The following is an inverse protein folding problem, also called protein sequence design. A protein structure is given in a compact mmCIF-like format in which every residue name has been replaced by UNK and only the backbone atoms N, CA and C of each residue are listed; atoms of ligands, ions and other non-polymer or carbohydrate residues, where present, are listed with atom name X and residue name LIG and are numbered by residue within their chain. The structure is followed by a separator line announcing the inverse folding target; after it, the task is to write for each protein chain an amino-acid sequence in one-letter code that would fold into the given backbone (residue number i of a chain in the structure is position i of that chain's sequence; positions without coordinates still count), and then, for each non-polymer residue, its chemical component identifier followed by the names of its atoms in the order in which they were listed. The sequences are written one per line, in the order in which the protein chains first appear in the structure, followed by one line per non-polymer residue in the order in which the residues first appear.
data_IF_222256380972
#
_entry.id   IF_222256380972
#
_cell.length_a   1.000
_cell.length_b   1.000
_cell.length_c   1.000
_cell.angle_alpha   90.00
_cell.angle_beta   90.00
_cell.angle_gamma   90.00
#
_symmetry.space_group_name_H-M   'P 1'
#
loop_
_entity.id
_entity.type
_entity.pdbx_description
1 polymer ?
#
# COMPACT_ATOMS: atom_id res chain seq x y z
N UNK A 1 -0.08 2.93 -18.07
CA UNK A 1 -0.96 3.47 -16.24
C UNK A 1 -0.76 2.33 -15.34
N UNK A 2 0.22 2.70 -14.21
CA UNK A 2 0.25 1.21 -13.42
C UNK A 2 -0.53 1.06 -12.67
N UNK A 3 -1.34 -0.43 -12.75
CA UNK A 3 -2.95 -0.41 -12.02
C UNK A 3 -2.42 -0.91 -10.77
N UNK A 4 -1.93 -0.06 -9.95
CA UNK A 4 -1.62 -0.19 -8.77
C UNK A 4 -2.89 -0.55 -7.94
N UNK A 5 -2.79 -1.39 -7.30
CA UNK A 5 -4.13 -1.72 -6.10
C UNK A 5 -4.17 -0.82 -5.01
N UNK A 6 -3.63 0.25 -4.81
CA UNK A 6 -3.78 1.26 -4.04
C UNK A 6 -3.80 2.62 -4.79
N UNK A 7 -4.33 2.68 -6.14
CA UNK A 7 -4.30 3.70 -7.20
C UNK A 7 -5.89 4.34 -6.53
N UNK A 8 -6.59 4.32 -5.93
CA UNK A 8 -7.53 4.47 -5.34
C UNK A 8 -7.72 5.49 -4.15
N UNK A 9 -6.35 5.29 -3.71
CA UNK A 9 -5.70 6.13 -1.96
C UNK A 9 -5.32 7.43 -2.42
N UNK A 10 -6.05 8.24 -3.43
CA UNK A 10 -5.47 9.65 -3.35
C UNK A 10 -5.25 10.51 -2.47
N UNK A 11 -4.61 11.47 -2.59
CA UNK A 11 -4.43 12.69 -1.63
C UNK A 11 -6.00 12.51 -0.84
N UNK A 12 -6.76 13.39 -1.76
CA UNK A 12 -8.09 13.61 -1.42
C UNK A 12 -8.72 12.89 -0.48
N UNK A 13 -8.86 11.37 -1.02
CA UNK A 13 -9.14 10.57 -0.12
C UNK A 13 -8.35 10.29 1.03
N UNK A 14 -7.26 10.28 0.84
CA UNK A 14 -6.87 10.11 2.54
C UNK A 14 -7.09 11.25 3.25
N UNK A 15 -6.83 12.39 3.03
CA UNK A 15 -6.88 14.25 3.46
C UNK A 15 -8.39 14.26 4.07
N UNK A 16 -9.12 13.25 3.34
CA UNK A 16 -11.01 13.28 3.92
C UNK A 16 -11.07 12.33 4.92
N UNK A 17 -10.14 11.32 5.20
CA UNK A 17 -9.93 10.29 6.05
C UNK A 17 -9.46 10.88 7.54
N UNK A 18 -8.77 11.71 7.09
CA UNK A 18 -7.55 12.65 8.72
C UNK A 18 -9.06 14.05 8.89
N UNK A 19 -10.23 13.80 8.02
CA UNK A 19 -10.99 15.24 8.70
C UNK A 19 -11.29 15.34 9.94
N UNK A 20 -11.10 16.47 10.65
CA UNK A 20 -10.91 16.82 11.97
C UNK A 20 -10.79 15.33 13.36
N UNK A 21 -9.27 15.15 12.83
CA UNK A 21 -8.08 14.32 13.28
C UNK A 21 -7.51 15.39 13.69
N UNK A 22 -6.97 15.14 14.71
CA UNK A 22 -5.79 16.07 16.08
C UNK A 22 -4.11 15.04 16.02
N UNK A 23 -3.26 14.73 14.97
CA UNK A 23 -2.44 13.54 14.84
C UNK A 23 -1.03 14.66 15.44
N UNK A 24 -1.27 16.37 15.38
CA UNK A 24 0.18 16.71 15.77
C UNK A 24 1.28 16.66 14.67
N UNK A 25 0.46 16.05 13.30
CA UNK A 25 1.61 15.84 12.11
C UNK A 25 0.51 15.47 11.16
N UNK A 26 1.36 16.00 9.62
CA UNK A 26 0.05 16.19 7.97
C UNK A 26 0.59 14.90 7.30
N UNK A 27 1.77 14.05 7.42
CA UNK A 27 2.16 13.12 7.03
C UNK A 27 1.82 12.03 6.95
N UNK A 28 -0.16 12.15 6.59
CA UNK A 28 -0.92 11.11 6.54
C UNK A 28 -0.71 9.93 5.50
N UNK A 29 -0.08 9.84 5.23
CA UNK A 29 0.81 8.48 3.89
C UNK A 29 1.35 7.67 4.85
N UNK A 30 2.64 8.79 5.70
CA UNK A 30 3.44 7.62 6.68
C UNK A 30 2.53 7.55 7.96
N UNK A 31 1.75 8.33 8.25
CA UNK A 31 1.03 7.61 9.37
C UNK A 31 -0.26 6.44 8.95
N UNK A 32 -0.62 6.26 7.86
CA UNK A 32 -1.33 4.81 7.56
C UNK A 32 -0.13 4.22 7.30
N UNK A 33 0.60 4.30 6.53
CA UNK A 33 1.98 3.03 6.22
C UNK A 33 2.24 2.45 7.86
N UNK A 34 3.40 3.39 8.40
CA UNK A 34 3.42 3.18 10.03
C UNK A 34 2.11 2.17 11.09
N UNK A 35 1.10 2.67 10.63
CA UNK A 35 0.19 1.87 11.56
C UNK A 35 -0.22 0.30 10.59
N UNK A 36 0.01 0.32 9.19
CA UNK A 36 -0.22 -0.91 8.76
C UNK A 36 1.20 -1.66 9.27
N UNK A 37 2.05 -1.25 9.17
CA UNK A 37 3.20 -1.88 9.50
C UNK A 37 3.70 -2.45 10.72
N UNK A 38 3.00 -1.40 11.75
CA UNK A 38 2.57 -2.10 13.57
C UNK A 38 1.91 -3.46 13.27
N UNK A 39 1.06 -2.92 12.78
CA UNK A 39 -0.39 -4.04 12.62
C UNK A 39 0.49 -5.39 12.49
N UNK A 40 1.01 -5.50 11.34
CA UNK A 40 1.08 -6.63 10.46
C UNK A 40 2.51 -6.97 11.27
N UNK A 41 3.40 -6.43 12.27
CA UNK A 41 4.03 -6.70 12.88
C UNK A 41 3.61 -7.27 14.14
N UNK A 42 2.54 -7.24 14.46
CA UNK A 42 1.87 -7.88 15.58
C UNK A 42 1.90 -6.62 17.13
N UNK A 43 2.19 -5.58 16.71
CA UNK A 43 2.05 -4.40 17.33
C UNK A 43 1.04 -3.42 17.57
N UNK A 44 0.49 -2.98 18.73
CA UNK A 44 -0.53 -2.05 18.96
C UNK A 44 0.02 -0.47 18.28
N UNK A 45 -1.31 0.23 17.71
CA UNK A 45 -1.13 1.53 17.14
C UNK A 45 -2.70 2.14 17.65
N UNK A 46 -2.32 3.59 17.70
CA UNK A 46 -3.25 4.10 18.43
C UNK A 46 -4.78 4.04 17.27
N UNK A 47 -5.95 4.11 18.71
CA UNK A 47 -7.64 3.80 18.18
C UNK A 47 -7.99 4.81 16.57
N UNK A 48 -7.32 6.01 16.61
CA UNK A 48 -7.56 6.64 15.40
C UNK A 48 -7.31 6.34 14.34
N UNK A 49 -5.85 6.06 14.36
CA UNK A 49 -5.25 5.78 13.06
C UNK A 49 -5.48 4.13 12.60
N UNK A 50 -6.07 3.55 13.71
CA UNK A 50 -6.30 2.24 13.32
C UNK A 50 -8.01 1.88 12.70
N UNK A 51 -8.64 2.32 13.20
CA UNK A 51 -9.99 3.08 12.42
C UNK A 51 -9.99 3.88 11.72
N UNK A 52 -9.28 4.75 10.82
CA UNK A 52 -9.03 5.21 9.77
C UNK A 52 -8.24 4.42 8.16
N UNK A 53 -7.37 3.28 8.94
CA UNK A 53 -6.87 2.21 8.31
C UNK A 53 -8.37 1.08 8.29
N UNK A 54 -9.04 1.16 8.67
CA UNK A 54 -10.03 -0.14 8.56
C UNK A 54 -11.13 0.55 7.57
N UNK A 55 -11.72 1.76 7.40
CA UNK A 55 -11.97 2.56 6.76
C UNK A 55 -11.41 2.76 5.35
N UNK A 56 -10.53 2.65 5.13
CA UNK A 56 -9.30 2.87 3.56
C UNK A 56 -9.09 1.61 3.62
N UNK A 57 -9.72 0.47 4.52
CA UNK A 57 -9.58 -0.96 3.54
C UNK A 57 -8.06 -1.55 3.74
N UNK A 58 -7.39 -0.86 4.05
CA UNK A 58 -5.40 -1.02 4.76
C UNK A 58 -5.79 -2.22 5.78
N UNK A 59 -6.47 -1.82 6.57
CA UNK A 59 -6.71 -3.14 7.56
C UNK A 59 -8.08 -3.83 7.56
N UNK A 60 -8.42 -5.43 8.33
CA UNK A 60 -9.12 -5.82 8.34
C UNK A 60 -10.02 -4.90 9.67
N UNK A 61 -11.53 -4.85 9.31
CA UNK A 61 -12.42 -4.42 10.32
C UNK A 61 -12.99 -5.85 11.31
N UNK A 62 -12.53 -6.93 10.59
CA UNK A 62 -13.04 -8.26 12.01
C UNK A 62 -12.02 -8.41 12.72
N UNK A 63 -10.45 -8.05 12.66
CA UNK A 63 -9.42 -8.49 13.17
C UNK A 63 -8.70 -7.40 13.38
N UNK A 64 -8.39 -6.47 12.48
CA UNK A 64 -7.38 -5.46 12.61
C UNK A 64 -6.03 -5.81 12.21
N UNK A 65 -6.27 -7.02 10.95
CA UNK A 65 -4.87 -7.64 10.49
C UNK A 65 -4.73 -6.68 9.19
N UNK A 66 -3.39 -6.48 8.75
CA UNK A 66 -2.71 -6.01 7.62
C UNK A 66 -3.56 -6.85 6.16
N UNK A 67 -4.36 -5.81 5.21
CA UNK A 67 -4.90 -6.34 4.12
C UNK A 67 -4.11 -6.68 3.09
N UNK A 68 -4.17 -7.35 2.06
CA UNK A 68 -3.16 -7.31 0.68
C UNK A 68 -2.37 -5.34 0.04
N UNK A 69 -4.02 -4.88 0.54
CA UNK A 69 -3.96 -3.54 -0.20
C UNK A 69 -2.95 -2.76 1.08
N UNK A 70 -3.16 -2.96 2.54
CA UNK A 70 -2.64 -2.35 3.29
C UNK A 70 -1.14 -2.43 2.97
N UNK A 71 -0.83 -3.60 2.80
CA UNK A 71 1.02 -4.32 3.18
C UNK A 71 1.48 -3.36 1.42
N UNK A 72 1.10 -3.78 0.44
CA UNK A 72 0.98 -2.82 -0.54
C UNK A 72 1.64 -1.39 -0.81
N UNK A 73 0.51 -0.80 0.29
CA UNK A 73 0.36 0.84 0.52
C UNK A 73 1.68 1.17 0.77
N UNK A 74 1.94 0.10 2.09
CA UNK A 74 3.44 0.45 3.18
C UNK A 74 4.52 0.17 2.42
N UNK A 75 4.30 -1.08 1.86
CA UNK A 75 5.49 -1.37 0.76
C UNK A 75 6.59 -0.24 -0.65
N UNK A 76 5.29 0.37 -1.05
CA UNK A 76 4.91 1.45 -1.78
C UNK A 76 6.16 2.93 -1.48
N UNK A 77 5.07 3.41 -0.04
CA UNK A 77 5.57 3.92 0.72
C UNK A 77 6.97 4.22 1.14
N UNK A 78 7.74 3.18 1.24
CA UNK A 78 8.69 2.78 1.91
C UNK A 78 9.86 2.87 0.58
N UNK A 79 9.82 1.91 -0.47
CA UNK A 79 10.47 1.96 -1.01
C UNK A 79 10.92 2.78 -2.20
N UNK A 80 12.20 3.08 -2.49
CA UNK A 80 12.05 3.70 -3.99
C UNK A 80 11.55 3.41 -5.16
N UNK A 81 10.93 4.48 -5.99
CA UNK A 81 10.10 4.02 -7.15
C UNK A 81 10.83 3.32 -8.02
N UNK A 82 12.22 3.59 -7.76
CA UNK A 82 13.41 2.25 -8.90
C UNK A 82 13.49 0.97 -8.28
N UNK A 83 13.26 0.94 -6.71
CA UNK A 83 13.51 -0.43 -6.20
C UNK A 83 12.23 -1.15 -5.90
N UNK A 84 10.84 -0.41 -6.17
CA UNK A 84 9.77 -1.03 -6.09
C UNK A 84 9.06 -1.54 -7.89
N UNK A 85 9.76 -0.70 -8.52
CA UNK A 85 8.89 -1.28 -10.07
C UNK A 85 10.65 -2.58 -10.52
N UNK A 86 11.53 -2.98 -9.78
CA UNK A 86 12.54 -3.78 -10.06
C UNK A 86 11.84 -4.90 -9.07
N UNK A 87 11.32 -5.09 -8.09
CA UNK A 87 10.44 -5.95 -7.27
C UNK A 87 8.86 -6.01 -7.78
N UNK A 88 8.28 -5.49 -8.60
CA UNK A 88 7.36 -5.46 -9.03
C UNK A 88 6.45 -5.14 -10.40
N UNK A 89 7.32 -6.12 -11.34
CA UNK A 89 7.66 -5.73 -12.78
C UNK A 89 6.01 -5.33 -12.87
N UNK A 90 5.70 -4.43 -13.33
CA UNK A 90 3.51 -4.45 -13.87
C UNK A 90 3.90 -4.84 -15.40
N UNK A 91 4.76 -5.86 -15.68
CA UNK A 91 4.34 -6.71 -17.02
C UNK A 91 4.99 -8.00 -16.75
N UNK A 92 4.11 -9.19 -15.79
CA UNK A 92 4.32 -10.49 -15.90
C UNK A 92 4.45 -10.65 -17.66
N UNK A 93 2.96 -10.62 -18.28
CA UNK A 93 2.74 -10.69 -19.55
C UNK A 93 3.34 -10.61 -20.31
N UNK A 94 4.37 -8.97 -20.70
CA UNK A 94 5.23 -9.02 -21.22
C UNK A 94 6.67 -9.51 -21.46
N UNK A 95 6.96 -9.76 -20.10
CA UNK A 95 8.10 -10.49 -20.01
C UNK A 95 7.84 -12.02 -20.20
N UNK A 96 6.97 -12.84 -19.77
CA UNK A 96 6.57 -13.88 -20.63
C UNK A 96 6.94 -14.11 -21.88
N UNK A 97 5.85 -13.20 -23.11
CA UNK A 97 6.18 -12.70 -23.63
C UNK A 97 7.63 -12.28 -24.75
N UNK A 98 8.35 -11.90 -23.95
CA UNK A 98 9.53 -11.83 -24.55
C UNK A 98 10.15 -13.42 -24.18
N UNK A 99 10.28 -13.56 -23.13
CA UNK A 99 10.57 -15.42 -22.78
C UNK A 99 10.59 -16.05 -24.12
N UNK A 100 9.04 -15.88 -24.17
CA UNK A 100 8.39 -17.56 -25.33
C UNK A 100 8.82 -16.94 -26.48
N UNK A 101 9.05 -15.57 -27.23
CA UNK A 101 9.73 -15.15 -28.39
C UNK A 101 11.45 -15.65 -28.37
N UNK A 102 12.02 -15.73 -27.15
CA UNK A 102 13.20 -15.94 -27.50
C UNK A 102 13.57 -17.51 -27.20
N UNK A 103 12.69 -18.52 -26.80
CA UNK A 103 13.03 -19.79 -26.80
C UNK A 103 12.12 -20.43 -28.08
N UNK A 104 11.66 -19.55 -29.32
CA UNK A 104 11.15 -19.98 -30.42
C UNK A 104 12.59 -19.93 -31.65
N UNK A 105 13.28 -19.12 -31.26
CA UNK A 105 14.23 -18.57 -32.12
C UNK A 105 15.80 -19.71 -31.72
N UNK A 106 15.84 -20.98 -31.23
CA UNK A 106 17.22 -21.51 -31.21
C UNK A 106 16.40 -22.72 -32.46
#
# INVERSE_FOLDING_TARGET
MSNSIDAHLTDEVINAAFENTNFGRTDFRTILAETVMKRAAGFHSGWTATTICMGLGLLSSKNQSATKLGLTFAFHHYYKPCVREALMPDNSLKIWGKLGAQEAAQ
#
